data_IF_508976066780
#
_entry.id   IF_508976066780
#
_cell.length_a   1.000
_cell.length_b   1.000
_cell.length_c   1.000
_cell.angle_alpha   90.00
_cell.angle_beta   90.00
_cell.angle_gamma   90.00
#
_symmetry.space_group_name_H-M   'P 1'
#
loop_
_entity.id
_entity.type
_entity.pdbx_description
1 polymer ?
#
# COMPACT_ATOMS: atom_id res chain seq x y z
N UNK A 1 1.35 -66.72 -16.38
CA UNK A 1 0.47 -66.02 -17.51
C UNK A 1 -0.53 -64.98 -17.29
N UNK A 2 0.16 -63.54 -17.48
CA UNK A 2 -0.32 -62.20 -17.20
C UNK A 2 -1.46 -61.66 -18.32
N UNK A 3 -2.51 -61.67 -17.93
CA UNK A 3 -3.77 -61.28 -18.96
C UNK A 3 -3.52 -59.70 -19.21
N UNK A 4 -3.76 -59.24 -20.14
CA UNK A 4 -3.82 -58.00 -21.10
C UNK A 4 -4.95 -56.84 -20.36
N UNK A 5 -4.65 -55.77 -19.99
CA UNK A 5 -5.43 -54.97 -19.03
C UNK A 5 -6.14 -54.65 -20.25
N UNK A 6 -7.25 -54.16 -20.91
CA UNK A 6 -7.95 -53.43 -21.54
C UNK A 6 -8.25 -52.26 -21.31
N UNK A 7 -7.18 -51.44 -22.58
CA UNK A 7 -7.68 -49.97 -22.45
C UNK A 7 -9.47 -48.83 -22.25
N UNK A 8 -9.46 -48.63 -21.55
CA UNK A 8 -10.88 -47.64 -21.43
C UNK A 8 -10.52 -46.47 -22.91
N UNK A 9 -11.63 -46.41 -23.70
CA UNK A 9 -11.89 -45.72 -24.18
C UNK A 9 -11.66 -43.88 -23.74
N UNK A 10 -11.09 -43.20 -24.20
CA UNK A 10 -11.29 -41.63 -24.26
C UNK A 10 -12.65 -41.26 -23.82
N UNK A 11 -12.98 -39.83 -23.29
CA UNK A 11 -14.41 -39.51 -23.57
C UNK A 11 -14.37 -38.22 -24.51
N UNK A 12 -15.37 -38.31 -25.30
CA UNK A 12 -15.68 -37.76 -26.55
C UNK A 12 -15.65 -35.95 -26.29
N UNK A 13 -14.85 -35.41 -27.02
CA UNK A 13 -15.00 -34.08 -26.68
C UNK A 13 -16.90 -33.27 -26.78
N UNK A 14 -16.92 -32.66 -25.84
CA UNK A 14 -18.60 -32.52 -25.64
C UNK A 14 -18.06 -30.93 -26.45
N UNK A 15 -19.25 -31.34 -27.83
CA UNK A 15 -19.20 -29.82 -29.02
C UNK A 15 -19.22 -28.70 -28.14
N UNK A 16 -18.83 -27.49 -27.93
CA UNK A 16 -18.74 -26.26 -27.97
C UNK A 16 -20.61 -25.76 -28.23
N UNK A 17 -21.17 -25.37 -27.36
CA UNK A 17 -22.31 -24.77 -27.63
C UNK A 17 -21.94 -23.46 -28.35
N UNK A 18 -22.93 -22.80 -29.96
CA UNK A 18 -22.10 -21.22 -29.79
C UNK A 18 -23.32 -20.40 -28.85
N UNK A 19 -21.81 -18.97 -28.33
CA UNK A 19 -22.39 -18.50 -27.31
C UNK A 19 -22.91 -17.37 -28.12
N UNK A 20 -23.91 -16.86 -27.56
CA UNK A 20 -25.38 -15.84 -28.64
C UNK A 20 -24.32 -14.44 -28.45
N UNK A 21 -24.08 -13.56 -29.13
CA UNK A 21 -23.56 -12.85 -28.95
C UNK A 21 -24.34 -11.52 -27.91
N UNK A 22 -23.85 -10.50 -27.04
CA UNK A 22 -24.10 -9.78 -26.06
C UNK A 22 -25.16 -8.79 -26.59
N UNK A 23 -26.14 -8.15 -26.04
CA UNK A 23 -26.72 -7.30 -26.22
C UNK A 23 -25.96 -5.79 -26.62
N UNK A 24 -26.22 -5.49 -27.80
CA UNK A 24 -25.33 -3.85 -27.45
C UNK A 24 -25.34 -2.98 -26.56
N UNK A 25 -24.97 -2.69 -25.77
CA UNK A 25 -25.17 -1.60 -24.57
C UNK A 25 -25.17 -0.30 -25.13
N UNK A 26 -26.50 0.12 -25.08
CA UNK A 26 -27.05 1.50 -25.06
C UNK A 26 -26.31 2.45 -24.64
N UNK A 27 -25.27 3.74 -25.51
CA UNK A 27 -24.24 4.75 -25.07
C UNK A 27 -25.03 5.08 -23.98
N UNK A 28 -24.82 5.44 -22.77
CA UNK A 28 -25.61 6.34 -21.70
C UNK A 28 -24.83 7.41 -22.54
N UNK A 29 -25.54 8.77 -22.35
CA UNK A 29 -25.10 10.22 -22.90
C UNK A 29 -23.95 10.44 -21.95
N UNK A 30 -23.28 10.69 -22.31
CA UNK A 30 -21.88 11.52 -21.48
C UNK A 30 -22.32 12.79 -20.82
N UNK A 31 -22.89 13.14 -19.82
CA UNK A 31 -22.74 14.38 -19.06
C UNK A 31 -21.11 15.04 -19.41
N UNK A 32 -20.86 16.17 -19.96
CA UNK A 32 -20.10 17.06 -19.99
C UNK A 32 -19.78 17.60 -18.60
N UNK A 33 -18.67 16.45 -17.82
CA UNK A 33 -18.33 16.71 -16.42
C UNK A 33 -17.00 18.18 -16.84
N UNK A 34 -17.05 19.36 -16.62
CA UNK A 34 -16.25 20.24 -16.53
C UNK A 34 -15.05 19.53 -16.35
N UNK A 35 -13.86 19.24 -17.49
CA UNK A 35 -12.55 19.04 -16.88
C UNK A 35 -11.53 20.08 -16.38
N UNK A 36 -11.55 19.44 -14.49
CA UNK A 36 -10.89 20.14 -13.51
C UNK A 36 -9.35 20.89 -14.40
N UNK A 37 -9.60 22.49 -14.35
CA UNK A 37 -7.98 23.07 -14.59
C UNK A 37 -7.20 22.26 -14.18
N UNK A 38 -5.98 22.59 -14.86
CA UNK A 38 -4.55 21.81 -14.77
C UNK A 38 -4.35 22.45 -13.41
N UNK A 39 -4.00 21.28 -12.47
CA UNK A 39 -3.30 21.70 -11.23
C UNK A 39 -1.81 22.00 -11.63
N UNK A 40 -1.13 23.14 -11.45
CA UNK A 40 0.04 23.47 -11.45
C UNK A 40 0.55 22.86 -10.21
N UNK A 41 1.64 21.76 -10.90
CA UNK A 41 2.35 21.33 -9.73
C UNK A 41 3.05 22.39 -8.96
N UNK A 42 2.77 23.22 -7.90
CA UNK A 42 3.84 23.95 -7.19
C UNK A 42 4.46 22.91 -6.56
N UNK A 43 5.96 23.51 -6.39
CA UNK A 43 7.00 22.09 -5.56
C UNK A 43 5.91 22.34 -3.80
N UNK A 44 6.21 21.02 -3.80
CA UNK A 44 5.84 20.24 -2.67
C UNK A 44 6.16 21.20 -1.24
N UNK A 45 5.43 21.68 -0.94
CA UNK A 45 5.51 22.92 0.67
C UNK A 45 5.74 21.77 1.93
N UNK A 46 7.19 21.89 2.16
CA UNK A 46 7.30 20.87 3.12
C UNK A 46 6.30 21.63 4.69
N UNK A 47 6.06 21.07 5.70
CA UNK A 47 5.83 21.85 6.16
C UNK A 47 6.22 22.42 7.51
N UNK A 48 5.88 23.47 8.48
CA UNK A 48 7.02 23.54 9.25
C UNK A 48 6.72 22.49 10.73
N UNK A 49 7.69 22.70 11.42
CA UNK A 49 7.81 21.51 12.76
C UNK A 49 6.22 21.48 13.71
N UNK A 50 5.91 22.97 13.38
CA UNK A 50 4.48 23.04 14.52
C UNK A 50 3.61 22.45 14.00
N UNK A 51 3.64 22.78 12.25
CA UNK A 51 1.90 22.26 11.72
C UNK A 51 2.21 20.89 11.84
N UNK A 52 3.44 20.19 11.32
CA UNK A 52 3.23 19.15 11.67
C UNK A 52 2.85 17.94 12.91
N UNK A 53 3.33 18.66 14.11
CA UNK A 53 3.28 18.16 15.48
C UNK A 53 1.74 18.91 15.87
N UNK A 54 1.10 19.47 14.98
CA UNK A 54 -0.39 19.74 15.43
C UNK A 54 -1.45 18.71 14.52
N UNK A 55 -0.74 18.44 13.26
CA UNK A 55 -1.69 17.29 12.03
C UNK A 55 -0.98 15.86 13.40
N UNK A 56 -0.17 16.02 13.90
CA UNK A 56 -0.15 14.33 14.73
C UNK A 56 -1.37 14.48 15.91
N UNK A 57 -1.26 15.79 16.71
CA UNK A 57 -2.33 15.79 17.79
C UNK A 57 -3.60 16.00 16.70
N UNK A 58 -4.12 16.35 16.32
CA UNK A 58 -5.16 16.39 15.53
C UNK A 58 -5.84 15.02 14.70
N UNK A 59 -4.82 13.94 14.28
CA UNK A 59 -5.35 12.87 14.33
C UNK A 59 -5.43 11.72 15.21
N UNK A 60 -4.38 12.08 16.52
CA UNK A 60 -4.64 11.39 17.53
C UNK A 60 -5.58 11.09 18.61
N UNK A 61 -6.39 13.01 18.36
CA UNK A 61 -7.34 13.04 19.21
C UNK A 61 -8.70 12.53 17.93
N UNK A 62 -8.68 13.35 16.79
CA UNK A 62 -10.24 13.14 16.11
C UNK A 62 -10.23 11.57 15.56
N UNK A 63 -8.94 11.01 15.01
CA UNK A 63 -9.20 9.86 13.79
C UNK A 63 -9.07 8.78 15.00
N UNK A 64 -8.32 8.75 15.94
CA UNK A 64 -8.14 7.16 17.25
C UNK A 64 -8.57 7.66 18.33
N UNK A 65 -9.33 8.96 18.67
CA UNK A 65 -9.91 9.40 19.95
C UNK A 65 -9.35 9.23 21.15
N UNK A 66 -7.99 9.18 21.11
CA UNK A 66 -6.87 9.32 22.24
C UNK A 66 -6.36 10.22 22.47
N UNK A 67 -5.96 10.33 24.07
CA UNK A 67 -5.82 11.48 24.51
C UNK A 67 -4.10 11.23 24.84
N UNK A 68 -3.21 12.89 24.29
CA UNK A 68 -1.83 12.30 24.32
C UNK A 68 -1.06 12.29 25.95
N UNK A 69 -1.63 12.21 26.96
CA UNK A 69 -1.21 11.32 28.03
C UNK A 69 -1.26 10.22 28.26
N UNK A 70 -1.93 9.33 27.76
CA UNK A 70 -2.47 8.03 27.73
C UNK A 70 -2.41 7.10 26.37
N UNK A 71 -1.99 7.64 25.37
CA UNK A 71 -2.03 7.38 24.00
C UNK A 71 -0.75 6.48 24.34
N UNK A 72 -0.75 5.25 23.38
CA UNK A 72 0.03 4.30 23.83
C UNK A 72 0.80 4.71 22.47
N UNK A 73 2.08 3.95 22.51
CA UNK A 73 3.46 4.21 21.62
C UNK A 73 2.41 4.18 19.67
N UNK A 74 2.08 2.59 20.13
CA UNK A 74 1.04 2.62 18.76
C UNK A 74 0.53 3.60 18.09
N UNK A 75 -0.08 4.17 19.08
CA UNK A 75 -1.45 5.64 18.64
C UNK A 75 -0.40 6.49 18.46
N UNK A 76 0.83 6.77 19.02
CA UNK A 76 1.44 7.86 17.88
C UNK A 76 1.75 7.83 16.87
N UNK A 77 2.36 6.08 16.47
CA UNK A 77 2.82 5.62 15.34
C UNK A 77 2.05 5.55 14.48
N UNK A 78 0.26 5.52 14.66
CA UNK A 78 -0.93 5.57 13.83
C UNK A 78 -0.84 6.90 13.50
N UNK A 79 -0.70 7.58 14.38
CA UNK A 79 -1.02 9.30 13.96
C UNK A 79 -0.10 9.93 13.50
N UNK A 80 1.04 9.48 13.45
CA UNK A 80 2.49 10.19 12.70
C UNK A 80 2.14 9.72 11.07
N UNK A 81 1.81 8.36 11.18
CA UNK A 81 1.13 7.68 9.69
C UNK A 81 0.61 8.45 9.10
N UNK A 82 -1.04 8.96 9.85
CA UNK A 82 -1.88 9.99 9.51
C UNK A 82 -1.85 11.20 8.59
N UNK A 83 -0.60 11.94 9.73
CA UNK A 83 -0.01 13.06 9.39
C UNK A 83 0.83 13.34 8.30
N UNK A 84 1.47 11.88 7.98
CA UNK A 84 2.08 11.79 6.80
C UNK A 84 1.27 11.62 5.90
N UNK A 85 0.64 11.04 5.74
CA UNK A 85 -0.39 10.37 4.52
C UNK A 85 -1.07 11.60 4.29
N UNK A 86 -1.69 12.63 4.82
CA UNK A 86 -2.11 13.82 4.29
C UNK A 86 -1.41 14.65 3.20
N UNK A 87 0.17 14.81 3.64
CA UNK A 87 0.56 15.59 2.61
C UNK A 87 0.65 14.20 1.48
N UNK A 88 1.00 13.09 1.50
CA UNK A 88 1.28 11.96 0.77
C UNK A 88 0.27 12.24 -0.30
N UNK A 89 -1.25 12.63 0.05
CA UNK A 89 -2.57 11.97 -0.63
C UNK A 89 -2.72 13.64 -1.54
N UNK A 90 -2.61 15.02 -1.37
CA UNK A 90 -2.18 15.94 -1.65
C UNK A 90 -1.41 15.71 -3.19
N UNK A 91 -0.02 15.31 -3.10
CA UNK A 91 0.83 14.79 -4.33
C UNK A 91 -0.09 13.95 -4.73
N UNK A 92 -0.19 12.74 -4.29
CA UNK A 92 -1.19 11.84 -4.96
C UNK A 92 -1.94 12.22 -6.20
N UNK A 93 -3.53 13.16 -5.84
CA UNK A 93 -4.54 13.61 -6.00
C UNK A 93 -3.77 14.69 -6.92
N UNK A 94 -2.78 15.29 -7.07
CA UNK A 94 -2.11 16.47 -8.34
C UNK A 94 -1.63 15.48 -9.23
N UNK A 95 -0.77 14.04 -9.28
CA UNK A 95 -0.76 12.87 -10.03
C UNK A 95 -1.73 12.26 -10.88
N UNK A 96 -2.53 11.95 -10.06
CA UNK A 96 -3.51 11.68 -10.64
C UNK A 96 -4.60 12.26 -11.56
N UNK A 97 -4.32 13.39 -11.16
CA UNK A 97 -5.40 14.99 -12.36
C UNK A 97 -4.62 15.10 -13.38
N UNK A 98 -3.01 14.95 -13.51
CA UNK A 98 -2.77 14.86 -14.48
C UNK A 98 -2.47 13.43 -15.23
N UNK A 99 -2.31 12.60 -15.12
CA UNK A 99 -2.49 10.89 -15.55
C UNK A 99 -3.74 11.14 -16.39
N UNK A 100 -5.19 11.77 -15.93
CA UNK A 100 -6.20 11.70 -16.52
C UNK A 100 -6.56 12.74 -17.62
N UNK A 101 -5.70 14.08 -17.13
CA UNK A 101 -5.98 15.15 -18.46
C UNK A 101 -4.76 15.09 -19.49
N UNK A 102 -4.12 14.16 -19.36
CA UNK A 102 -3.05 14.04 -20.45
C UNK A 102 -3.40 12.63 -21.29
N UNK A 103 -4.25 11.45 -20.50
CA UNK A 103 -4.79 10.06 -21.01
C UNK A 103 -3.76 9.36 -20.81
N UNK A 104 -2.52 9.56 -20.20
CA UNK A 104 -1.21 8.82 -19.92
C UNK A 104 -1.34 7.25 -19.95
N UNK A 105 -0.80 6.87 -20.95
CA UNK A 105 -0.48 4.86 -20.85
C UNK A 105 0.17 4.60 -19.50
N UNK A 106 -0.73 3.53 -19.10
CA UNK A 106 -0.32 3.13 -17.50
C UNK A 106 -0.06 1.42 -17.64
N UNK A 107 1.40 1.33 -16.57
CA UNK A 107 1.97 0.13 -16.22
C UNK A 107 0.67 -1.33 -15.45
N UNK A 108 0.69 -2.07 -15.71
CA UNK A 108 -0.33 -2.92 -14.65
C UNK A 108 0.71 -3.69 -14.32
N UNK A 109 1.48 -3.74 -12.84
CA UNK A 109 2.31 -5.28 -12.61
C UNK A 109 1.72 -5.49 -11.57
N UNK A 110 1.30 -7.26 -11.91
CA UNK A 110 0.13 -7.78 -11.38
C UNK A 110 1.69 -9.21 -10.57
N UNK A 111 1.31 -9.18 -9.20
CA UNK A 111 2.23 -10.03 -8.15
C UNK A 111 1.41 -10.39 -6.99
N UNK A 112 1.53 -11.86 -6.73
CA UNK A 112 0.90 -12.63 -5.86
C UNK A 112 1.60 -12.05 -4.68
N UNK A 113 2.78 -11.44 -4.21
CA UNK A 113 3.86 -10.95 -3.23
C UNK A 113 4.04 -9.55 -3.57
N UNK A 114 3.80 -8.96 -2.36
CA UNK A 114 4.53 -7.90 -1.96
C UNK A 114 5.47 -7.71 -0.83
N UNK A 115 6.64 -7.74 -1.32
CA UNK A 115 7.49 -7.34 0.31
C UNK A 115 7.99 -6.06 0.28
N UNK A 116 6.93 -5.42 0.40
CA UNK A 116 7.39 -3.76 1.04
C UNK A 116 8.57 -3.78 1.99
N UNK A 117 8.46 -4.26 3.21
CA UNK A 117 8.87 -3.81 4.47
C UNK A 117 8.10 -3.11 5.07
N UNK A 118 8.66 -2.09 5.98
CA UNK A 118 8.41 -1.14 7.00
C UNK A 118 8.34 0.04 5.63
N UNK A 119 6.84 1.04 5.82
CA UNK A 119 7.22 2.18 5.21
C UNK A 119 7.47 3.14 5.52
N UNK A 120 6.97 3.82 6.77
CA UNK A 120 6.89 5.04 7.38
C UNK A 120 8.51 5.70 7.03
N UNK A 121 9.70 5.63 7.92
CA UNK A 121 10.39 6.02 7.49
C UNK A 121 10.77 5.92 5.97
N UNK A 122 10.46 5.34 5.03
CA UNK A 122 10.95 5.36 3.75
C UNK A 122 10.20 7.02 3.04
N UNK A 123 8.72 7.03 3.54
CA UNK A 123 8.14 7.54 3.09
C UNK A 123 8.00 9.15 3.77
N UNK A 124 8.84 9.28 4.65
CA UNK A 124 9.22 10.79 5.85
C UNK A 124 10.75 11.27 5.07
N UNK A 125 11.14 10.01 4.51
CA UNK A 125 12.43 10.33 3.54
C UNK A 125 11.84 11.29 2.13
N UNK A 126 11.21 10.03 1.85
CA UNK A 126 10.91 10.57 -0.10
C UNK A 126 9.96 11.99 0.09
N UNK A 127 9.37 12.17 1.43
CA UNK A 127 8.51 13.14 1.56
C UNK A 127 8.98 14.61 1.99
N UNK A 128 10.33 14.51 2.41
CA UNK A 128 11.36 15.19 3.02
C UNK A 128 11.13 15.64 4.28
N UNK A 129 10.36 15.05 4.98
CA UNK A 129 9.45 15.20 6.39
C UNK A 129 10.47 14.58 7.35
N UNK A 130 11.25 13.74 7.20
CA UNK A 130 12.31 13.38 8.36
C UNK A 130 12.78 13.93 9.97
N UNK A 131 13.84 15.15 9.48
CA UNK A 131 13.84 15.78 10.34
C UNK A 131 12.40 16.98 11.42
N UNK A 132 11.82 17.01 10.30
CA UNK A 132 10.09 18.09 10.66
C UNK A 132 9.48 16.96 11.57
N UNK A 133 9.15 15.69 11.55
CA UNK A 133 8.98 14.59 12.27
C UNK A 133 9.34 14.31 13.49
N UNK A 134 11.02 14.06 13.23
CA UNK A 134 11.71 13.87 14.49
C UNK A 134 11.78 15.19 15.36
N UNK A 135 11.87 16.21 15.22
CA UNK A 135 11.49 17.39 16.06
C UNK A 135 10.16 17.73 16.38
N UNK A 136 9.33 17.27 15.78
CA UNK A 136 7.76 17.42 15.92
C UNK A 136 7.65 16.23 17.13
N UNK A 137 7.83 15.17 16.78
CA UNK A 137 7.92 13.92 17.92
C UNK A 137 8.37 14.59 19.36
N UNK A 138 9.93 14.79 19.11
CA UNK A 138 10.19 15.47 20.47
C UNK A 138 9.98 16.38 21.24
N UNK A 139 9.21 17.10 20.72
CA UNK A 139 8.16 18.78 21.03
C UNK A 139 6.86 17.62 21.91
N UNK A 140 6.75 16.68 21.51
CA UNK A 140 5.73 16.09 21.68
C UNK A 140 5.95 14.79 23.04
N UNK A 141 7.00 14.81 23.80
CA UNK A 141 7.97 13.66 24.05
C UNK A 141 8.02 12.80 24.10
N UNK A 142 7.79 12.15 22.52
CA UNK A 142 8.36 10.97 22.07
C UNK A 142 9.96 11.06 20.99
N UNK A 143 9.94 9.56 21.17
CA UNK A 143 11.51 9.52 20.04
C UNK A 143 10.80 8.90 18.80
N UNK A 144 11.51 9.18 17.02
CA UNK A 144 11.00 8.94 15.81
C UNK A 144 10.88 7.46 16.27
N UNK A 145 12.79 6.91 15.75
CA UNK A 145 13.16 5.83 16.29
C UNK A 145 11.90 4.68 16.62
N UNK A 146 11.87 5.03 18.33
CA UNK A 146 10.82 4.13 18.74
C UNK A 146 9.75 4.21 18.29
N UNK A 147 8.98 5.32 18.21
CA UNK A 147 7.61 5.13 17.29
C UNK A 147 7.78 4.57 15.75
N UNK A 148 8.90 4.78 14.83
CA UNK A 148 8.95 4.07 13.93
C UNK A 148 9.37 2.47 14.20
N UNK A 149 9.50 1.87 15.16
CA UNK A 149 9.54 0.15 15.24
C UNK A 149 8.54 -0.42 15.78
N UNK A 150 6.98 0.38 16.15
CA UNK A 150 5.98 0.07 16.01
C UNK A 150 5.24 -0.37 15.13
N UNK A 151 5.95 -0.24 13.85
CA UNK A 151 5.37 -0.74 12.42
C UNK A 151 5.48 -1.95 12.40
N UNK A 152 4.45 -2.78 12.25
CA UNK A 152 4.96 -4.08 11.57
C UNK A 152 5.16 -4.15 10.48
N UNK A 153 5.94 -5.69 9.71
CA UNK A 153 5.96 -5.63 8.57
C UNK A 153 5.03 -6.36 8.12
N UNK A 154 4.63 -5.55 6.49
CA UNK A 154 3.14 -5.89 5.88
C UNK A 154 3.44 -7.42 5.60
N UNK A 155 2.83 -8.34 5.56
CA UNK A 155 2.59 -9.93 5.26
C UNK A 155 2.17 -9.88 3.96
N UNK A 156 2.71 -9.42 3.19
CA UNK A 156 2.15 -8.98 1.76
C UNK A 156 3.10 -9.93 0.84
N UNK A 157 4.30 -10.20 1.90
CA UNK A 157 5.73 -10.93 0.73
C UNK A 157 6.02 -11.73 1.69
N UNK A 158 7.14 -12.96 1.16
CA UNK A 158 7.84 -13.71 1.56
C UNK A 158 9.43 -13.82 1.48
N UNK A 159 9.72 -13.64 -0.02
CA UNK A 159 11.21 -13.93 -0.40
C UNK A 159 11.65 -12.61 -1.69
N UNK A 160 12.38 -13.52 -2.77
CA UNK A 160 12.60 -12.99 -3.67
C UNK A 160 11.84 -12.41 -5.24
N UNK A 161 10.76 -13.03 -5.12
CA UNK A 161 9.79 -12.59 -6.33
C UNK A 161 8.82 -11.13 -5.11
N UNK A 162 8.55 -11.20 -4.06
CA UNK A 162 7.61 -10.10 -3.56
C UNK A 162 8.72 -9.25 -3.41
N UNK A 163 10.00 -8.75 -3.35
CA UNK A 163 10.87 -8.31 -2.97
C UNK A 163 11.26 -7.48 -4.83
N UNK A 164 11.49 -8.54 -5.66
CA UNK A 164 11.25 -8.11 -6.97
C UNK A 164 10.00 -6.85 -7.20
N UNK A 165 8.72 -7.02 -7.19
CA UNK A 165 7.60 -6.41 -7.04
C UNK A 165 7.59 -5.64 -6.64
N UNK A 166 8.37 -5.23 -5.48
CA UNK A 166 8.68 -4.33 -4.66
C UNK A 166 9.69 -3.21 -5.20
N UNK A 167 10.88 -3.48 -5.63
CA UNK A 167 11.60 -3.06 -6.53
C UNK A 167 11.17 -2.08 -7.13
N UNK A 168 10.21 -2.90 -8.06
CA UNK A 168 10.23 -2.92 -9.73
C UNK A 168 8.94 -1.36 -9.43
N UNK A 169 8.28 -1.25 -8.51
CA UNK A 169 7.42 -0.68 -8.01
C UNK A 169 8.13 0.89 -7.57
N UNK A 170 9.00 0.65 -7.25
CA UNK A 170 9.99 2.17 -6.69
C UNK A 170 10.73 2.15 -7.91
N UNK A 171 11.39 1.66 -8.69
CA UNK A 171 11.88 1.79 -10.04
C UNK A 171 11.04 3.15 -11.01
N UNK A 172 9.50 2.21 -11.49
CA UNK A 172 9.04 2.44 -12.31
C UNK A 172 8.19 3.98 -11.17
N UNK A 173 8.21 4.29 -10.37
CA UNK A 173 8.56 5.59 -9.72
C UNK A 173 9.40 6.54 -9.75
N UNK A 174 10.45 5.99 -9.67
CA UNK A 174 11.96 6.94 -10.14
C UNK A 174 11.82 7.27 -11.55
N UNK A 175 11.35 6.59 -12.37
CA UNK A 175 11.25 7.03 -13.69
C UNK A 175 10.05 8.04 -14.47
N UNK A 176 9.59 8.13 -12.74
CA UNK A 176 8.16 8.87 -13.51
C UNK A 176 6.93 7.86 -14.28
N UNK A 177 7.31 6.55 -14.60
CA UNK A 177 6.05 6.01 -15.20
C UNK A 177 5.29 6.01 -14.45
N UNK A 178 4.37 6.00 -14.84
CA UNK A 178 2.59 5.96 -14.27
C UNK A 178 2.75 3.99 -14.54
N UNK A 179 2.34 3.85 -13.34
CA UNK A 179 1.99 2.49 -12.71
C UNK A 179 0.82 1.94 -11.97
N UNK A 180 0.57 0.93 -11.83
CA UNK A 180 -0.55 0.09 -10.69
C UNK A 180 -0.10 -1.20 -10.49
N UNK A 181 0.31 -1.14 -9.10
CA UNK A 181 0.70 -2.38 -8.69
C UNK A 181 -0.78 -3.18 -8.02
N UNK A 182 -1.27 -4.74 -8.63
CA UNK A 182 -2.08 -5.15 -8.43
C UNK A 182 -1.36 -6.69 -7.84
N UNK A 183 -2.06 -6.76 -6.12
CA UNK A 183 -1.74 -7.82 -5.35
C UNK A 183 -2.54 -8.01 -4.86
N UNK A 184 -2.42 -9.68 -4.08
CA UNK A 184 -3.54 -10.21 -2.72
C UNK A 184 -3.22 -9.62 -1.24
N UNK A 185 -4.06 -9.24 -1.14
CA UNK A 185 -4.56 -8.64 0.82
C UNK A 185 -4.58 -9.72 1.63
N UNK A 186 -3.37 -10.20 1.92
CA UNK A 186 -3.46 -11.57 2.80
C UNK A 186 -3.95 -10.89 4.10
N UNK A 187 -4.46 -11.49 4.91
CA UNK A 187 -5.00 -11.62 5.94
C UNK A 187 -4.11 -11.71 7.20
N UNK A 188 -3.22 -12.60 6.87
CA UNK A 188 -2.11 -13.06 7.64
C UNK A 188 -1.29 -13.45 6.86
N UNK A 189 0.29 -13.16 7.78
CA UNK A 189 1.28 -13.31 6.72
C UNK A 189 1.54 -14.74 6.47
N UNK A 190 2.88 -15.32 6.26
CA UNK A 190 3.02 -16.75 5.91
C UNK A 190 3.40 -17.39 7.44
N UNK A 191 4.40 -16.45 8.75
CA UNK A 191 3.70 -17.07 9.16
C UNK A 191 5.18 -16.02 10.59
N UNK A 192 4.91 -15.76 11.55
CA UNK A 192 5.66 -14.81 12.50
C UNK A 192 6.75 -16.03 13.35
N UNK A 193 7.95 -15.82 13.22
CA UNK A 193 8.93 -16.94 14.13
C UNK A 193 9.29 -16.30 15.68
N UNK A 194 8.86 -17.10 16.13
CA UNK A 194 9.34 -16.68 18.07
C UNK A 194 10.24 -17.61 18.24
N UNK A 195 10.74 -17.38 19.54
CA UNK A 195 11.47 -18.36 19.93
C UNK A 195 10.77 -19.32 21.82
N UNK A 196 10.77 -20.38 21.79
CA UNK A 196 10.22 -21.03 22.91
C UNK A 196 11.26 -22.39 23.10
N UNK A 197 11.59 -21.77 24.78
CA UNK A 197 12.67 -22.28 25.45
C UNK A 197 14.37 -22.97 24.35
N UNK A 198 14.24 -21.88 23.70
CA UNK A 198 15.42 -21.80 22.59
C UNK A 198 15.19 -22.53 21.53
N UNK A 199 14.13 -23.00 21.17
CA UNK A 199 14.02 -23.54 20.35
C UNK A 199 13.12 -22.16 18.89
N UNK A 200 13.32 -22.21 17.83
CA UNK A 200 12.21 -21.74 17.27
C UNK A 200 10.71 -22.18 17.25
N UNK A 201 9.81 -21.54 16.99
CA UNK A 201 8.27 -21.42 16.95
C UNK A 201 7.51 -21.03 16.04
N UNK A 202 6.89 -21.42 14.75
CA UNK A 202 6.09 -20.40 13.65
C UNK A 202 4.41 -20.38 14.54
N UNK A 203 3.97 -19.14 14.65
CA UNK A 203 3.06 -18.43 14.96
C UNK A 203 2.11 -18.38 13.93
N UNK A 204 1.07 -17.72 13.67
CA UNK A 204 -0.01 -17.16 12.86
C UNK A 204 0.38 -15.84 13.05
N UNK A 205 0.42 -15.04 11.85
CA UNK A 205 1.44 -13.59 11.79
C UNK A 205 0.14 -12.59 11.35
N UNK A 206 -0.95 -12.49 12.43
CA UNK A 206 -1.96 -11.35 12.41
C UNK A 206 -1.73 -9.67 12.43
N UNK A 207 -0.42 -9.33 11.39
CA UNK A 207 -0.05 -8.25 10.86
C UNK A 207 -0.96 -6.89 10.80
N UNK A 208 -2.47 -7.56 10.36
CA UNK A 208 -3.14 -6.46 10.24
C UNK A 208 -3.87 -5.94 11.72
N UNK A 209 -3.69 -6.79 12.68
CA UNK A 209 -4.58 -6.80 14.42
C UNK A 209 -4.14 -6.05 15.01
#
# INVERSE_FOLDING_TARGET
PLMPKKKKPAPKSAARRPVKPAPKAKALAKSAVKKPAPVTSAAPVVPSVTAFREAILRHLKSTFARDPITASRNDWWSATCMAARDLMLERYIATQSVHSSKNVRRVYYFSLEYLMGRVLSNNLVNLGLREVAAAALKGLGQDLEAVTEEEADMGLGNGGLGRLAACFLDSLATMDIPAIGYGIHYAFGPFRQTFVQGRQVEVADAWLA
#
